data_IF_419843273873
#
_entry.id   IF_419843273873
#
_cell.length_a   1.000
_cell.length_b   1.000
_cell.length_c   1.000
_cell.angle_alpha   90.00
_cell.angle_beta   90.00
_cell.angle_gamma   90.00
#
_symmetry.space_group_name_H-M   'P 1'
#
loop_
_entity.id
_entity.type
_entity.pdbx_description
1 polymer ?
#
# COMPACT_ATOMS: atom_id res chain seq x y z
N UNK A 1 -30.24 6.84 3.13
CA UNK A 1 -28.69 7.22 3.94
C UNK A 1 -28.31 5.79 3.62
N UNK A 2 -27.67 5.32 2.60
CA UNK A 2 -27.22 3.71 2.24
C UNK A 2 -26.16 3.59 3.31
N UNK A 3 -25.84 2.16 3.83
CA UNK A 3 -25.25 2.18 5.26
C UNK A 3 -23.48 2.36 4.84
N UNK A 4 -22.74 2.25 5.43
CA UNK A 4 -21.65 2.45 5.04
C UNK A 4 -21.12 1.24 4.93
N UNK A 5 -21.33 0.37 3.88
CA UNK A 5 -20.59 -1.05 3.31
C UNK A 5 -19.20 -1.21 4.33
N UNK A 6 -18.99 -1.50 5.04
CA UNK A 6 -17.72 -2.05 5.83
C UNK A 6 -16.76 -1.94 5.18
N UNK A 7 -15.79 -0.99 4.83
CA UNK A 7 -15.09 -0.90 4.14
C UNK A 7 -13.88 -1.92 3.98
N UNK A 8 -13.81 -2.32 2.98
CA UNK A 8 -13.08 -3.86 2.86
C UNK A 8 -11.53 -3.39 2.98
N UNK A 9 -10.94 -3.74 3.48
CA UNK A 9 -9.33 -3.83 4.01
C UNK A 9 -8.69 -4.93 3.54
N UNK A 10 -7.53 -4.89 2.22
CA UNK A 10 -6.54 -5.75 2.20
C UNK A 10 -5.30 -5.48 2.44
N UNK A 11 -4.92 -6.56 3.38
CA UNK A 11 -3.47 -6.26 3.77
C UNK A 11 -2.40 -7.22 2.59
N UNK A 12 -1.57 -6.16 2.24
CA UNK A 12 -0.25 -7.19 1.80
C UNK A 12 1.16 -6.49 2.58
N UNK A 13 1.39 -7.87 2.98
CA UNK A 13 2.48 -8.37 4.00
C UNK A 13 4.01 -8.25 2.64
N UNK A 14 5.47 -7.05 2.89
CA UNK A 14 5.94 -6.63 2.39
C UNK A 14 7.02 -7.91 3.54
N UNK A 15 7.68 -8.66 2.19
CA UNK A 15 9.04 -9.42 3.33
C UNK A 15 10.16 -9.33 2.35
N UNK A 16 10.92 -9.04 2.62
CA UNK A 16 12.42 -9.30 2.52
C UNK A 16 12.50 -10.28 1.28
N UNK A 17 13.07 -10.40 -0.05
CA UNK A 17 13.25 -11.33 -0.58
C UNK A 17 12.26 -11.93 -1.49
N UNK A 18 11.34 -11.53 -1.21
CA UNK A 18 10.00 -11.68 -2.00
C UNK A 18 10.07 -11.23 -3.24
N UNK A 19 9.96 -12.05 -4.39
CA UNK A 19 10.23 -12.04 -5.50
C UNK A 19 8.38 -11.67 -6.07
N UNK A 20 8.12 -10.70 -5.71
CA UNK A 20 6.07 -10.69 -6.69
C UNK A 20 6.12 -9.78 -7.80
N UNK A 21 7.24 -9.92 -8.27
CA UNK A 21 7.55 -8.71 -9.69
C UNK A 21 5.96 -9.21 -10.88
N UNK A 22 6.16 -10.36 -11.30
CA UNK A 22 4.70 -11.46 -12.01
C UNK A 22 4.07 -11.65 -11.51
N UNK A 23 3.41 -11.35 -10.08
CA UNK A 23 2.34 -11.45 -9.32
C UNK A 23 1.12 -10.62 -9.20
N UNK A 24 0.52 -11.25 -9.75
CA UNK A 24 -1.07 -10.18 -10.43
C UNK A 24 -2.00 -10.24 -8.86
N UNK A 25 -1.94 -8.95 -8.08
CA UNK A 25 -2.56 -9.43 -7.42
C UNK A 25 -4.24 -8.49 -7.80
N UNK A 26 -5.69 -8.77 -7.83
CA UNK A 26 -7.10 -8.34 -8.04
C UNK A 26 -7.41 -8.02 -6.90
N UNK A 27 -8.24 -6.55 -6.77
CA UNK A 27 -8.49 -6.22 -5.68
C UNK A 27 -9.79 -5.30 -6.40
N UNK A 28 -10.70 -5.54 -5.33
CA UNK A 28 -12.09 -4.63 -6.15
C UNK A 28 -11.80 -3.27 -6.06
N UNK A 29 -12.67 -2.38 -6.38
CA UNK A 29 -12.94 -0.75 -6.36
C UNK A 29 -13.37 -0.59 -5.55
N UNK A 30 -13.11 0.77 -4.65
CA UNK A 30 -13.66 0.75 -3.22
C UNK A 30 -13.31 0.17 -2.05
N UNK A 31 -12.10 -1.12 -2.17
CA UNK A 31 -11.15 -1.52 -1.21
C UNK A 31 -10.07 -0.60 -1.03
N UNK A 32 -9.22 -0.64 0.53
CA UNK A 32 -8.43 -0.29 1.21
C UNK A 32 -7.39 -1.24 0.81
N UNK A 33 -6.45 -0.76 0.14
CA UNK A 33 -5.30 -2.04 0.46
C UNK A 33 -3.82 -1.22 1.57
N UNK A 34 -3.72 -1.86 1.96
CA UNK A 34 -2.52 -1.53 3.28
C UNK A 34 -1.07 -2.59 2.98
N UNK A 35 -0.24 -1.45 2.63
CA UNK A 35 1.01 -2.20 2.68
C UNK A 35 1.59 -2.57 4.11
N UNK A 36 1.84 -3.29 4.85
CA UNK A 36 2.52 -3.68 5.88
C UNK A 36 4.31 -4.43 6.60
N UNK A 37 4.83 -4.07 7.15
CA UNK A 37 5.66 -4.58 7.48
C UNK A 37 5.67 -6.12 7.69
N UNK A 38 6.24 -7.19 7.29
CA UNK A 38 6.70 -8.44 7.58
C UNK A 38 7.67 -8.67 8.45
N UNK A 39 7.91 -9.58 9.44
CA UNK A 39 8.75 -9.71 10.56
C UNK A 39 9.93 -9.69 10.09
N UNK A 40 10.44 -9.99 8.67
CA UNK A 40 11.84 -9.48 7.53
C UNK A 40 12.21 -8.30 7.49
N UNK A 41 11.36 -7.08 7.78
CA UNK A 41 11.90 -5.58 7.47
C UNK A 41 11.18 -5.09 8.94
N UNK A 42 11.02 -5.61 9.70
CA UNK A 42 11.32 -4.94 11.31
C UNK A 42 11.89 -4.48 11.42
N UNK A 43 11.80 -3.23 11.93
CA UNK A 43 12.82 -2.03 12.20
C UNK A 43 13.92 -1.53 10.95
N UNK A 44 13.48 -2.05 10.10
CA UNK A 44 14.25 -1.30 8.76
C UNK A 44 13.34 -0.13 8.67
N UNK A 45 13.90 1.05 7.66
CA UNK A 45 13.24 1.72 7.55
C UNK A 45 12.88 1.62 5.94
N UNK A 46 11.72 0.76 5.31
CA UNK A 46 11.30 0.42 4.06
C UNK A 46 10.24 2.55 3.54
N UNK A 47 10.80 2.11 2.44
CA UNK A 47 9.84 3.18 1.44
C UNK A 47 8.65 1.96 0.15
N UNK A 48 8.00 2.80 0.04
CA UNK A 48 6.97 2.09 -0.66
C UNK A 48 6.47 2.92 -1.63
N UNK A 49 6.69 2.58 -2.83
CA UNK A 49 6.38 3.34 -4.02
C UNK A 49 5.03 2.61 -4.88
N UNK A 50 4.76 3.58 -4.87
CA UNK A 50 3.20 3.26 -6.17
C UNK A 50 3.31 3.90 -7.08
N UNK A 51 2.49 3.55 -8.87
CA UNK A 51 2.24 4.52 -9.58
C UNK A 51 0.43 4.92 -9.74
N UNK A 52 -0.01 4.36 -8.61
CA UNK A 52 -1.47 4.73 -8.25
C UNK A 52 -1.59 6.52 -8.02
N UNK A 53 -2.51 6.83 -8.74
CA UNK A 53 -2.60 8.16 -8.58
C UNK A 53 -3.08 8.67 -7.50
N UNK A 54 -2.62 10.06 -7.13
CA UNK A 54 -3.65 11.09 -5.89
C UNK A 54 -4.79 11.09 -6.43
N UNK A 55 -5.63 10.96 -5.40
CA UNK A 55 -7.41 11.05 -5.37
C UNK A 55 -7.23 12.59 -6.44
N UNK A 56 -8.20 12.28 -7.89
CA UNK A 56 -8.35 13.82 -8.30
C UNK A 56 -6.93 13.86 -9.64
N UNK A 57 -5.97 12.83 -9.41
CA UNK A 57 -5.09 13.15 -10.91
C UNK A 57 -5.35 12.07 -11.73
N UNK A 58 -4.68 12.37 -12.96
CA UNK A 58 -4.75 11.46 -13.98
C UNK A 58 -3.46 10.28 -13.79
N UNK A 59 -3.74 9.15 -13.79
CA UNK A 59 -3.14 7.73 -14.05
C UNK A 59 -1.88 8.38 -14.65
N UNK A 60 -0.57 8.20 -14.70
CA UNK A 60 0.44 8.40 -15.30
C UNK A 60 1.55 6.93 -15.18
N UNK A 61 1.39 6.01 -15.91
CA UNK A 61 2.06 4.95 -16.48
C UNK A 61 3.65 5.45 -15.72
N UNK A 62 4.51 4.34 -14.50
CA UNK A 62 5.39 4.98 -13.95
C UNK A 62 5.93 5.70 -13.25
N UNK A 63 5.13 6.97 -13.10
CA UNK A 63 4.81 8.15 -12.54
C UNK A 63 4.81 7.77 -11.32
N UNK A 64 5.93 7.10 -10.18
CA UNK A 64 5.68 6.83 -8.92
C UNK A 64 5.81 7.88 -8.16
N UNK A 65 4.77 7.83 -6.82
CA UNK A 65 4.83 8.53 -5.52
C UNK A 65 4.98 7.50 -4.28
N UNK A 66 5.90 8.53 -3.51
CA UNK A 66 5.82 7.99 -1.83
C UNK A 66 4.58 7.61 -1.80
N UNK A 67 4.85 6.46 -0.23
CA UNK A 67 3.58 6.48 0.25
C UNK A 67 3.53 6.61 1.59
N UNK A 68 2.72 7.40 2.33
CA UNK A 68 3.36 8.03 3.83
C UNK A 68 3.30 7.01 4.72
N UNK A 69 3.32 6.67 5.86
CA UNK A 69 3.33 5.56 6.55
C UNK A 69 2.12 5.92 8.00
N UNK A 70 1.46 5.35 8.25
CA UNK A 70 0.65 5.33 9.13
C UNK A 70 1.16 4.64 10.80
N UNK A 71 0.87 5.77 11.75
CA UNK A 71 1.24 4.72 13.11
C UNK A 71 0.08 4.59 13.63
N UNK A 72 -0.85 3.36 14.24
CA UNK A 72 -1.74 3.68 15.20
C UNK A 72 -1.41 4.14 16.56
N UNK A 73 -0.37 3.75 17.01
CA UNK A 73 0.15 4.01 18.36
C UNK A 73 0.76 5.39 18.40
N UNK A 74 0.49 6.49 17.37
CA UNK A 74 1.83 7.46 17.15
C UNK A 74 3.64 7.26 17.22
N UNK A 75 3.80 6.23 17.18
CA UNK A 75 5.49 6.32 17.61
C UNK A 75 6.33 5.61 16.51
N UNK A 76 7.40 6.00 15.89
CA UNK A 76 7.85 5.97 14.90
C UNK A 76 8.38 3.82 14.38
N UNK A 77 8.29 3.35 16.00
CA UNK A 77 9.00 1.77 16.41
C UNK A 77 7.77 1.39 16.12
N UNK A 78 6.08 1.71 16.16
CA UNK A 78 5.06 0.72 15.55
C UNK A 78 5.31 -0.38 14.49
N UNK A 79 5.20 -1.22 15.38
CA UNK A 79 5.25 -2.71 14.40
C UNK A 79 4.05 -3.22 13.65
N UNK A 80 2.69 -2.40 13.69
CA UNK A 80 2.01 -2.56 13.46
C UNK A 80 1.92 -1.51 12.13
N UNK A 81 2.20 -0.39 12.11
CA UNK A 81 2.47 0.38 11.06
C UNK A 81 2.54 -0.05 9.30
N UNK A 82 1.08 1.13 8.93
CA UNK A 82 1.11 0.57 7.01
C UNK A 82 0.85 1.33 6.31
N UNK A 83 1.37 1.64 5.33
CA UNK A 83 0.95 2.22 4.21
C UNK A 83 -0.44 2.02 3.45
N UNK A 84 -1.47 3.46 3.22
CA UNK A 84 -2.49 2.56 2.72
C UNK A 84 -2.95 2.99 1.35
N UNK A 85 -3.64 2.60 0.59
CA UNK A 85 -4.30 3.53 -0.62
C UNK A 85 -5.65 3.03 -0.91
N UNK A 86 -6.98 4.12 -0.98
CA UNK A 86 -8.15 4.04 -1.19
C UNK A 86 -7.94 3.60 -3.20
N UNK A 87 -8.63 2.49 -3.15
CA UNK A 87 -9.19 2.13 -4.68
C UNK A 87 -9.77 2.62 -5.08
N UNK A 88 -10.35 3.81 -5.73
CA UNK A 88 -11.22 4.79 -6.01
C UNK A 88 -11.02 4.24 -7.59
N UNK A 89 -10.53 4.60 -8.41
CA UNK A 89 -10.32 3.99 -9.70
C UNK A 89 -9.75 2.77 -10.26
N UNK A 90 -10.29 2.00 -10.70
CA UNK A 90 -10.22 0.65 -11.47
C UNK A 90 -8.94 0.54 -12.66
N UNK A 91 -8.13 -0.09 -12.67
CA UNK A 91 -6.84 -0.26 -13.44
C UNK A 91 -5.83 -0.84 -13.21
N UNK A 92 -4.60 -1.49 -13.69
CA UNK A 92 -3.56 -1.93 -13.41
C UNK A 92 -2.15 -1.01 -13.02
N UNK A 93 -2.01 -1.09 -11.15
CA UNK A 93 -1.32 -0.53 -11.27
C UNK A 93 -0.01 -1.07 -10.59
N UNK A 94 1.27 -0.07 -10.24
CA UNK A 94 2.73 -1.00 -9.88
C UNK A 94 3.00 -1.06 -8.48
N UNK A 95 3.62 -1.46 -7.45
CA UNK A 95 4.36 -0.76 -6.59
C UNK A 95 5.46 -1.37 -6.38
N UNK A 96 7.13 -1.24 -5.76
CA UNK A 96 7.86 -1.30 -5.24
C UNK A 96 8.33 -1.13 -4.11
N UNK A 97 8.99 -1.61 -3.36
CA UNK A 97 9.46 -1.34 -1.98
C UNK A 97 11.28 -1.33 -2.32
N UNK A 98 12.08 -0.28 -1.33
CA UNK A 98 13.33 -0.28 -0.87
C UNK A 98 13.50 -0.01 0.56
N UNK A 99 14.49 -0.59 1.24
CA UNK A 99 15.20 0.12 2.35
C UNK A 99 16.84 0.32 2.46
N UNK A 100 16.52 1.19 3.77
CA UNK A 100 18.38 1.37 4.35
C UNK A 100 18.53 0.69 5.66
#
# INVERSE_FOLDING_TARGET
MLPQHLKQIRVLMLNEKENLERTLFRLEQGFELQFRLGPSLQGRRVIVHTDYPLDGQKFIRNNFRVLAWNYPTGREDDSDKYCSLELKIAGSYQYYFGYV
#
